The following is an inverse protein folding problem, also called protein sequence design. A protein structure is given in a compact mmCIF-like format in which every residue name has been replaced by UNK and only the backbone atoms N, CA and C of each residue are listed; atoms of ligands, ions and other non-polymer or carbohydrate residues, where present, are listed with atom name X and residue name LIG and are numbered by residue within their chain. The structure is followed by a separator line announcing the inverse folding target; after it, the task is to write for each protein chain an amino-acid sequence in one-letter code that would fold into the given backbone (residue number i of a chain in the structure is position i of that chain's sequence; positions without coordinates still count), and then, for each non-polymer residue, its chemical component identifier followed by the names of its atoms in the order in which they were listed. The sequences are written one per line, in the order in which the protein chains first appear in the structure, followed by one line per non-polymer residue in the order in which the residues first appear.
data_IF_156840112214
#
_entry.id   IF_156840112214
#
_cell.length_a   1.000
_cell.length_b   1.000
_cell.length_c   1.000
_cell.angle_alpha   90.00
_cell.angle_beta   90.00
_cell.angle_gamma   90.00
#
_symmetry.space_group_name_H-M   'P 1'
#
loop_
_entity.id
_entity.type
_entity.pdbx_description
1 polymer ?
#
# COMPACT_ATOMS: atom_id res chain seq x y z
N UNK A 1 26.11 7.73 4.17
CA UNK A 1 25.57 5.96 3.16
C UNK A 1 25.00 6.47 2.25
N UNK A 2 24.86 7.95 1.69
CA UNK A 2 24.15 9.00 1.31
C UNK A 2 24.57 9.38 -0.39
N UNK A 3 25.53 9.07 -0.61
CA UNK A 3 25.84 9.21 -2.17
C UNK A 3 26.00 8.40 -2.97
N UNK A 4 26.01 6.94 -2.73
CA UNK A 4 25.77 5.55 -3.64
C UNK A 4 24.33 5.12 -4.65
N UNK A 5 24.14 5.44 -5.35
CA UNK A 5 23.18 5.44 -6.12
C UNK A 5 22.20 6.03 -6.43
N UNK A 6 22.33 7.44 -6.47
CA UNK A 6 21.56 8.11 -6.76
C UNK A 6 21.84 8.55 -8.25
N UNK A 7 22.61 8.08 -8.76
CA UNK A 7 22.65 7.38 -10.38
C UNK A 7 21.86 6.90 -10.70
N UNK A 8 20.58 6.08 -9.93
CA UNK A 8 19.87 5.08 -10.53
C UNK A 8 18.20 5.61 -9.70
N UNK A 9 18.54 6.76 -9.63
CA UNK A 9 16.74 7.08 -9.55
C UNK A 9 16.29 7.52 -10.51
N UNK A 10 14.49 7.10 -10.96
CA UNK A 10 14.02 7.24 -12.02
C UNK A 10 13.45 8.94 -11.97
N UNK A 11 13.12 9.46 -10.26
CA UNK A 11 12.92 10.70 -9.85
C UNK A 11 14.18 11.33 -9.22
N UNK A 12 14.51 12.39 -9.15
CA UNK A 12 14.96 13.38 -8.43
C UNK A 12 14.15 13.41 -7.17
N UNK A 13 14.90 13.30 -5.78
CA UNK A 13 14.49 13.76 -4.45
C UNK A 13 13.41 14.86 -4.49
N UNK A 14 11.99 14.75 -4.43
CA UNK A 14 10.98 16.33 -4.00
C UNK A 14 11.83 17.06 -3.12
N UNK A 15 11.71 18.62 -3.40
CA UNK A 15 12.49 19.02 -2.43
C UNK A 15 11.64 19.00 -0.90
N UNK A 16 10.49 19.04 -0.71
CA UNK A 16 9.87 18.75 0.36
C UNK A 16 9.91 17.19 0.86
N UNK A 17 10.46 15.93 0.70
CA UNK A 17 10.46 14.94 0.99
C UNK A 17 10.95 14.31 2.25
N UNK A 18 10.02 13.71 2.72
CA UNK A 18 10.75 13.49 4.60
C UNK A 18 11.56 12.46 4.07
N UNK A 19 12.83 13.03 4.81
CA UNK A 19 13.91 12.08 4.70
C UNK A 19 14.59 11.67 5.88
N UNK A 20 15.92 11.42 6.20
CA UNK A 20 15.64 10.13 7.78
C UNK A 20 16.26 11.11 8.81
N UNK A 21 16.96 12.22 8.08
CA UNK A 21 17.79 13.97 8.58
C UNK A 21 16.63 14.46 9.63
N UNK A 22 15.58 14.27 8.77
CA UNK A 22 14.14 15.26 8.92
C UNK A 22 13.54 14.82 10.29
N UNK A 23 13.43 13.41 10.96
CA UNK A 23 13.27 12.56 11.46
C UNK A 23 13.24 12.84 13.10
N UNK A 24 12.26 13.36 14.27
CA UNK A 24 13.10 13.52 15.52
C UNK A 24 13.57 11.78 16.10
N UNK A 25 14.26 12.00 17.26
CA UNK A 25 15.13 10.41 17.70
C UNK A 25 14.12 9.31 17.95
N UNK A 26 12.62 10.14 18.07
CA UNK A 26 11.98 8.69 18.50
C UNK A 26 11.17 8.46 17.41
N UNK A 27 10.57 9.20 16.63
CA UNK A 27 10.29 8.51 15.17
C UNK A 27 11.43 7.82 14.89
N UNK A 28 12.43 8.31 14.38
CA UNK A 28 13.55 7.73 14.02
C UNK A 28 13.74 6.09 14.86
N UNK A 29 13.79 5.86 16.11
CA UNK A 29 14.00 4.76 16.69
C UNK A 29 11.97 3.44 16.58
N UNK A 30 11.32 4.50 16.13
CA UNK A 30 10.07 3.51 15.79
C UNK A 30 10.43 2.71 14.33
N UNK A 31 10.83 4.08 13.52
CA UNK A 31 11.26 3.83 11.86
C UNK A 31 12.56 2.27 11.70
N UNK A 32 13.24 2.87 12.51
CA UNK A 32 14.61 1.41 12.68
C UNK A 32 14.03 0.15 13.05
N UNK A 33 12.79 0.04 13.68
CA UNK A 33 12.56 -1.04 14.33
C UNK A 33 11.17 -1.43 13.39
N UNK A 34 10.89 -0.83 12.48
CA UNK A 34 10.00 -1.29 11.74
C UNK A 34 10.65 -2.43 10.62
N UNK A 35 12.02 -2.47 10.37
CA UNK A 35 12.56 -3.01 9.46
C UNK A 35 12.65 -3.32 8.03
N UNK A 36 12.41 -1.77 7.50
CA UNK A 36 12.04 -1.42 6.39
C UNK A 36 10.75 -1.97 5.96
N UNK A 37 9.73 -2.84 7.17
CA UNK A 37 8.09 -3.19 6.76
C UNK A 37 6.88 -1.83 6.57
N UNK A 38 6.74 -1.28 5.86
CA UNK A 38 5.92 0.10 6.03
C UNK A 38 4.18 -0.49 6.82
N UNK A 39 4.04 -1.70 6.59
CA UNK A 39 2.73 -2.28 7.62
C UNK A 39 3.05 -2.52 9.04
N UNK A 40 4.41 -2.18 9.02
CA UNK A 40 4.84 -2.71 11.15
C UNK A 40 4.99 -1.09 11.04
N UNK A 41 5.83 -0.33 10.50
CA UNK A 41 6.33 1.15 10.56
C UNK A 41 4.81 2.09 10.45
N UNK A 42 3.55 1.98 10.18
CA UNK A 42 2.33 2.52 10.46
C UNK A 42 1.62 1.91 11.73
N UNK A 43 1.59 0.76 12.31
CA UNK A 43 1.01 0.91 13.36
C UNK A 43 2.11 1.29 14.56
N UNK A 44 3.60 1.23 13.90
CA UNK A 44 4.13 2.01 15.40
C UNK A 44 4.08 3.50 15.28
N UNK A 45 4.04 4.16 13.82
CA UNK A 45 3.84 5.37 13.46
C UNK A 45 2.23 6.00 14.44
N UNK A 46 1.50 4.92 14.19
CA UNK A 46 0.19 5.60 15.04
C UNK A 46 0.35 5.79 16.56
N UNK A 47 1.09 4.76 17.53
CA UNK A 47 1.44 4.76 18.41
C UNK A 47 2.30 6.51 19.09
N UNK A 48 3.51 5.95 18.18
CA UNK A 48 4.41 7.72 18.24
C UNK A 48 3.45 9.01 18.56
N UNK A 49 2.69 8.47 17.56
CA UNK A 49 1.82 9.99 17.48
C UNK A 49 1.26 10.43 18.82
N UNK A 50 0.73 9.49 18.76
CA UNK A 50 -0.34 9.07 20.55
C UNK A 50 0.72 9.68 21.66
N UNK A 51 1.88 8.76 21.67
CA UNK A 51 2.86 9.15 22.56
C UNK A 51 3.05 10.65 22.80
N UNK A 52 2.95 11.57 21.30
CA UNK A 52 3.70 13.06 21.06
C UNK A 52 2.55 14.26 22.04
N UNK A 53 0.83 13.29 21.34
CA UNK A 53 -0.15 13.67 21.48
C UNK A 53 -1.14 13.40 22.57
N UNK A 54 -0.63 13.24 24.00
CA UNK A 54 -1.31 12.11 24.89
C UNK A 54 -2.30 12.96 25.14
N UNK A 55 -2.69 13.93 25.72
CA UNK A 55 -3.83 14.86 26.23
C UNK A 55 -4.55 14.72 24.98
N UNK A 56 -4.69 14.63 23.78
CA UNK A 56 -5.96 14.61 22.47
C UNK A 56 -6.32 13.38 22.12
N UNK A 57 -7.25 13.19 21.69
CA UNK A 57 -7.88 11.78 20.95
C UNK A 57 -7.70 12.16 19.56
N UNK A 58 -6.16 10.95 19.38
CA UNK A 58 -6.09 10.62 17.78
C UNK A 58 -6.91 10.01 17.02
N UNK A 59 -6.56 9.83 16.07
CA UNK A 59 -7.67 9.51 14.68
C UNK A 59 -6.48 9.37 13.49
N UNK A 60 -6.45 8.36 13.01
CA UNK A 60 -5.40 8.07 11.79
C UNK A 60 -6.70 7.62 10.77
N UNK A 61 -7.06 8.57 9.81
CA UNK A 61 -8.09 8.00 8.57
C UNK A 61 -7.12 6.91 8.12
N UNK A 62 -8.29 6.23 7.23
CA UNK A 62 -7.98 5.00 6.35
C UNK A 62 -8.54 4.87 5.21
N UNK A 63 -8.43 5.33 3.89
CA UNK A 63 -8.99 4.93 2.98
C UNK A 63 -9.35 3.14 2.41
N UNK A 64 -10.05 2.79 3.20
CA UNK A 64 -9.90 1.41 3.10
C UNK A 64 -12.11 0.93 2.90
N UNK A 65 -12.08 0.22 2.11
CA UNK A 65 -13.68 -0.07 2.04
C UNK A 65 -13.67 -1.27 1.65
N UNK A 66 -14.77 -1.95 2.19
CA UNK A 66 -15.11 -2.92 2.77
C UNK A 66 -15.40 -3.91 1.47
N UNK A 67 -15.89 -3.40 0.43
CA UNK A 67 -16.12 -4.00 -0.93
C UNK A 67 -15.31 -4.62 -1.54
N UNK A 68 -13.54 -4.27 -1.01
CA UNK A 68 -12.34 -4.66 -1.47
C UNK A 68 -11.99 -6.15 -1.20
N UNK A 69 -12.49 -6.55 0.05
CA UNK A 69 -12.53 -7.88 0.19
C UNK A 69 -13.34 -7.88 1.66
N UNK A 70 -13.33 -9.08 2.05
CA UNK A 70 -13.86 -9.73 3.18
C UNK A 70 -12.92 -9.86 4.24
N UNK A 71 -11.43 -9.77 4.05
CA UNK A 71 -10.31 -9.07 5.41
C UNK A 71 -10.56 -7.52 5.40
N UNK A 72 -11.18 -6.71 4.52
CA UNK A 72 -11.28 -5.63 5.19
C UNK A 72 -12.81 -5.11 6.06
N UNK A 73 -13.78 -5.76 5.24
CA UNK A 73 -15.01 -5.96 5.75
C UNK A 73 -14.99 -6.57 7.20
N UNK A 74 -14.20 -7.17 7.88
CA UNK A 74 -14.09 -7.63 8.92
C UNK A 74 -12.93 -6.76 10.00
N UNK A 75 -11.93 -6.26 9.32
CA UNK A 75 -10.83 -5.18 9.75
C UNK A 75 -12.12 -3.89 10.30
N UNK A 76 -12.85 -3.71 9.61
CA UNK A 76 -14.33 -3.00 10.16
C UNK A 76 -15.04 -2.85 11.01
N UNK A 77 -15.79 -4.08 11.02
CA UNK A 77 -16.65 -5.27 11.48
C UNK A 77 -16.73 -5.48 12.55
N UNK A 78 -15.38 -6.26 12.91
CA UNK A 78 -15.11 -6.76 14.14
C UNK A 78 -14.33 -6.15 14.73
N UNK A 79 -13.70 -4.53 14.61
CA UNK A 79 -13.12 -3.69 15.44
C UNK A 79 -13.61 -3.43 16.71
N UNK A 80 -13.11 -3.24 17.63
CA UNK A 80 -13.28 -3.11 19.40
C UNK A 80 -13.47 -1.53 19.88
N UNK A 81 -14.33 -1.68 20.66
CA UNK A 81 -14.44 -0.15 20.94
C UNK A 81 -14.91 0.91 20.03
N UNK A 82 -16.11 1.15 19.49
CA UNK A 82 -16.29 1.44 18.53
C UNK A 82 -16.40 3.12 19.16
N UNK A 83 -15.83 3.71 18.40
CA UNK A 83 -15.84 5.84 18.69
C UNK A 83 -17.46 5.96 18.84
N UNK A 84 -18.11 6.48 20.25
CA UNK A 84 -19.32 6.57 20.41
C UNK A 84 -20.60 6.12 19.28
N UNK A 85 -20.31 5.11 19.14
CA UNK A 85 -20.98 3.89 18.50
C UNK A 85 -20.88 3.76 17.13
N UNK A 86 -20.19 4.38 16.72
CA UNK A 86 -19.91 4.59 15.15
C UNK A 86 -19.33 3.32 14.27
N UNK A 87 -19.83 2.65 13.42
CA UNK A 87 -19.49 1.62 13.80
C UNK A 87 -18.12 1.12 12.73
N UNK A 88 -17.91 2.39 11.78
CA UNK A 88 -16.55 2.78 11.11
C UNK A 88 -15.65 3.69 11.68
N UNK A 89 -15.33 3.65 13.23
CA UNK A 89 -14.13 4.29 13.66
C UNK A 89 -14.21 3.40 14.76
N UNK A 90 -12.90 2.44 14.61
CA UNK A 90 -12.47 1.20 15.66
C UNK A 90 -11.16 1.76 16.49
N UNK A 91 -11.29 1.68 17.91
CA UNK A 91 -9.77 1.71 19.01
C UNK A 91 -9.09 0.67 18.45
N UNK A 92 -7.79 0.95 18.40
CA UNK A 92 -6.51 0.10 18.58
C UNK A 92 -5.99 -0.23 19.72
N UNK A 93 -5.53 -1.08 19.52
CA UNK A 93 -4.79 -1.48 21.17
C UNK A 93 -4.21 -0.37 21.20
N UNK A 94 -3.28 0.10 20.49
CA UNK A 94 -2.16 1.33 21.42
C UNK A 94 -3.24 2.61 21.66
N UNK A 95 -4.27 2.64 21.66
CA UNK A 95 -5.22 3.86 22.25
C UNK A 95 -5.78 4.88 21.31
N UNK A 96 -5.15 4.91 20.05
CA UNK A 96 -5.47 5.66 19.10
C UNK A 96 -6.79 5.52 18.37
N UNK A 97 -7.33 6.27 17.28
CA UNK A 97 -8.91 5.45 16.95
C UNK A 97 -8.41 5.35 15.65
N UNK A 98 -9.07 4.29 14.73
CA UNK A 98 -8.95 4.41 13.08
C UNK A 98 -10.45 4.84 12.62
N UNK A 99 -9.95 5.47 11.87
CA UNK A 99 -11.53 6.23 11.20
C UNK A 99 -11.16 5.82 9.33
N UNK A 100 -13.00 5.20 9.50
CA UNK A 100 -12.75 4.54 7.90
C UNK A 100 -13.85 5.18 7.21
N UNK A 101 -13.44 6.73 6.47
CA UNK A 101 -14.72 7.41 6.07
C UNK A 101 -15.28 7.17 4.77
N UNK A 102 -14.78 6.34 3.83
CA UNK A 102 -15.29 5.42 2.31
C UNK A 102 -15.63 4.23 2.64
N UNK A 103 -15.94 3.74 3.88
CA UNK A 103 -15.92 2.14 4.38
C UNK A 103 -16.91 1.18 3.52
N UNK A 104 -18.10 2.20 3.31
CA UNK A 104 -19.18 1.69 2.51
C UNK A 104 -19.23 2.25 1.17
N UNK A 105 -18.41 3.13 0.56
CA UNK A 105 -18.17 3.47 -1.03
C UNK A 105 -17.97 2.00 -1.84
N UNK A 106 -18.66 2.25 -3.12
CA UNK A 106 -18.39 1.16 -4.02
C UNK A 106 -16.91 1.64 -5.02
N UNK A 107 -16.87 0.69 -5.89
CA UNK A 107 -16.02 1.28 -6.52
C UNK A 107 -16.70 2.44 -7.70
N UNK A 108 -17.64 2.30 -7.87
CA UNK A 108 -18.33 2.91 -9.03
C UNK A 108 -18.52 4.80 -8.34
N UNK A 109 -18.54 4.49 -6.41
CA UNK A 109 -18.77 5.72 -5.95
C UNK A 109 -17.58 6.95 -5.86
N UNK A 110 -16.36 6.40 -6.04
CA UNK A 110 -15.13 6.43 -6.32
C UNK A 110 -15.26 7.75 -7.61
N UNK A 111 -15.35 6.45 -8.17
CA UNK A 111 -15.01 7.56 -10.10
C UNK A 111 -16.06 8.67 -10.00
N UNK A 112 -17.36 7.95 -9.51
CA UNK A 112 -18.63 9.03 -9.37
C UNK A 112 -17.88 10.26 -8.78
N UNK A 113 -17.64 10.53 -7.29
CA UNK A 113 -16.62 11.47 -6.78
C UNK A 113 -15.90 12.19 -7.40
N UNK A 114 -14.85 11.43 -8.31
CA UNK A 114 -13.77 11.86 -8.49
C UNK A 114 -14.21 12.86 -10.00
N UNK A 115 -15.62 12.50 -10.64
CA UNK A 115 -15.69 13.22 -12.16
C UNK A 115 -16.64 13.98 -11.73
N UNK A 116 -17.76 14.30 -10.48
CA UNK A 116 -18.70 14.66 -9.91
C UNK A 116 -17.63 15.86 -9.67
N UNK A 117 -16.38 15.94 -8.56
CA UNK A 117 -15.61 17.21 -7.64
C UNK A 117 -14.44 17.39 -8.59
N UNK A 118 -14.10 17.13 -9.90
CA UNK A 118 -12.94 17.43 -10.38
C UNK A 118 -11.83 17.03 -9.70
N UNK A 119 -11.90 15.51 -8.69
CA UNK A 119 -11.15 15.33 -8.16
C UNK A 119 -9.67 14.87 -8.72
N UNK A 120 -8.26 15.51 -8.74
CA UNK A 120 -7.00 14.89 -9.35
C UNK A 120 -6.68 12.97 -9.22
N UNK A 121 -6.35 11.99 -9.53
CA UNK A 121 -6.44 11.10 -9.50
C UNK A 121 -4.60 10.54 -10.30
N UNK A 122 -4.71 8.98 -9.93
CA UNK A 122 -3.72 8.80 -11.15
C UNK A 122 -4.26 8.27 -12.63
N UNK A 123 -3.13 8.99 -13.69
CA UNK A 123 -3.81 8.99 -14.66
C UNK A 123 -3.10 7.61 -14.89
N UNK A 124 -2.38 6.59 -14.49
CA UNK A 124 -1.84 5.23 -14.56
C UNK A 124 -3.39 4.32 -14.91
N UNK A 125 -4.15 4.67 -14.12
CA UNK A 125 -5.65 3.98 -13.84
C UNK A 125 -6.15 4.13 -15.44
N UNK A 126 -6.03 5.16 -16.18
CA UNK A 126 -6.98 5.38 -17.59
C UNK A 126 -6.17 4.45 -18.40
N UNK A 127 -4.68 3.92 -18.29
CA UNK A 127 -3.30 3.52 -19.40
C UNK A 127 -3.73 1.96 -18.82
N UNK A 128 -4.37 1.69 -17.38
CA UNK A 128 -4.71 0.17 -16.93
C UNK A 128 -6.07 -0.09 -17.90
N UNK A 129 -7.17 1.04 -17.58
CA UNK A 129 -8.74 0.64 -18.31
C UNK A 129 -8.44 0.52 -19.88
N UNK A 130 -7.76 1.67 -20.17
CA UNK A 130 -7.65 1.35 -21.98
C UNK A 130 -6.92 -0.32 -22.52
N UNK A 131 -6.34 -0.67 -21.56
CA UNK A 131 -5.54 -2.03 -21.81
C UNK A 131 -6.20 -2.84 -21.32
N UNK A 132 -7.15 -3.14 -21.16
CA UNK A 132 -8.75 -4.02 -20.65
C UNK A 132 -8.76 -4.44 -19.02
N UNK A 133 -7.52 -4.28 -17.90
CA UNK A 133 -7.19 -4.56 -16.83
C UNK A 133 -8.83 -4.71 -16.21
N UNK A 134 -9.29 -5.84 -15.73
CA UNK A 134 -10.01 -5.83 -14.96
C UNK A 134 -10.41 -4.48 -13.71
N UNK A 135 -11.28 -4.06 -13.16
CA UNK A 135 -11.34 -3.10 -11.76
C UNK A 135 -10.54 -3.84 -10.95
N UNK A 136 -11.22 -4.85 -10.59
CA UNK A 136 -10.50 -5.38 -9.21
C UNK A 136 -9.09 -5.56 -9.09
N UNK A 137 -8.41 -5.41 -10.77
CA UNK A 137 -7.13 -6.00 -10.79
C UNK A 137 -6.03 -4.74 -10.90
N UNK A 138 -6.90 -3.67 -10.98
CA UNK A 138 -6.22 -2.01 -10.72
C UNK A 138 -6.17 -2.05 -9.60
N UNK A 139 -3.94 -2.67 -8.99
CA UNK A 139 -3.99 -2.37 -8.36
C UNK A 139 -2.25 -1.86 -8.38
N UNK A 140 -1.70 -0.78 -7.63
CA UNK A 140 -0.54 -0.28 -7.71
C UNK A 140 0.00 -0.57 -6.60
N UNK A 141 0.82 -1.30 -6.50
CA UNK A 141 1.70 -1.88 -4.96
C UNK A 141 3.30 -2.05 -5.53
N UNK A 142 3.77 -1.91 -4.33
CA UNK A 142 5.37 -1.91 -4.67
C UNK A 142 6.09 -3.29 -5.17
N UNK A 143 6.64 -3.41 -6.15
CA UNK A 143 6.99 -4.41 -6.75
C UNK A 143 7.70 -5.78 -6.21
N UNK A 144 8.20 -5.20 -4.91
CA UNK A 144 8.75 -6.23 -4.26
C UNK A 144 8.21 -6.97 -2.99
N UNK A 145 6.89 -6.68 -2.81
CA UNK A 145 5.81 -8.13 -1.69
C UNK A 145 5.79 -8.88 -2.11
N UNK A 146 5.49 -10.15 -1.30
CA UNK A 146 5.17 -11.41 -1.63
C UNK A 146 3.56 -11.61 -2.20
N UNK A 147 2.70 -10.87 -2.33
CA UNK A 147 1.70 -10.47 -3.16
C UNK A 147 1.49 -9.98 -4.27
N UNK A 148 2.81 -9.40 -4.06
CA UNK A 148 3.04 -8.12 -5.51
C UNK A 148 3.21 -9.01 -6.87
N UNK A 149 4.19 -10.08 -7.30
CA UNK A 149 4.48 -10.47 -7.86
C UNK A 149 4.16 -10.69 -9.04
N UNK A 150 2.28 -10.74 -8.82
CA UNK A 150 1.62 -10.63 -10.45
C UNK A 150 1.19 -9.42 -10.86
N UNK A 151 1.60 -8.34 -10.06
CA UNK A 151 1.86 -7.15 -11.00
C UNK A 151 2.45 -6.36 -11.67
N UNK A 152 3.82 -7.35 -11.63
CA UNK A 152 4.94 -6.81 -12.89
C UNK A 152 4.66 -6.87 -13.83
N UNK A 153 3.87 -7.94 -14.18
CA UNK A 153 3.81 -8.31 -15.69
C UNK A 153 2.95 -6.82 -15.94
N UNK A 154 2.07 -5.79 -15.19
CA UNK A 154 1.25 -5.03 -15.45
C UNK A 154 2.31 -3.50 -15.15
N UNK A 155 3.33 -3.47 -14.43
CA UNK A 155 4.08 -2.38 -14.69
C UNK A 155 4.83 -2.35 -16.09
N UNK A 156 5.63 -3.63 -16.46
CA UNK A 156 6.25 -3.98 -17.74
C UNK A 156 5.36 -3.41 -18.96
N UNK A 157 4.26 -3.74 -19.09
CA UNK A 157 3.42 -3.25 -20.01
C UNK A 157 2.65 -1.92 -19.99
N UNK A 158 2.61 -1.40 -19.01
CA UNK A 158 2.10 -0.10 -18.69
C UNK A 158 3.39 1.18 -18.85
N UNK A 159 4.51 0.71 -18.17
CA UNK A 159 5.69 1.84 -17.86
C UNK A 159 6.70 1.03 -18.52
N UNK A 160 6.74 1.04 -19.97
CA UNK A 160 8.32 -0.17 -20.25
C UNK A 160 9.76 0.59 -20.27
N UNK A 161 9.69 1.92 -20.72
CA UNK A 161 11.27 2.59 -20.23
C UNK A 161 11.36 2.77 -18.80
N UNK A 162 10.19 2.73 -17.81
CA UNK A 162 11.35 2.67 -16.04
C UNK A 162 11.44 1.31 -15.59
N UNK A 163 10.49 0.15 -16.29
CA UNK A 163 10.50 -1.03 -16.06
C UNK A 163 12.08 -1.96 -15.97
N UNK A 164 12.94 -1.39 -17.28
CA UNK A 164 14.45 -1.61 -17.77
C UNK A 164 14.96 -1.19 -16.51
N UNK A 165 14.80 0.55 -15.94
CA UNK A 165 15.46 0.67 -14.58
C UNK A 165 15.17 -0.18 -13.75
N UNK A 166 13.89 -0.83 -12.97
CA UNK A 166 13.52 -1.46 -12.47
C UNK A 166 13.82 -2.95 -11.56
N UNK A 167 14.05 -3.37 -13.54
CA UNK A 167 14.73 -4.84 -13.32
C UNK A 167 16.93 -4.83 -12.95
N UNK A 168 17.01 -3.23 -13.90
CA UNK A 168 18.31 -3.56 -13.51
C UNK A 168 18.97 -3.17 -11.78
N UNK A 169 18.21 -2.45 -11.22
CA UNK A 169 17.90 -1.87 -9.71
C UNK A 169 18.03 -3.02 -8.76
N UNK A 170 17.06 -4.27 -8.79
CA UNK A 170 16.59 -5.54 -8.23
C UNK A 170 16.89 -6.57 -9.14
N UNK A 171 18.28 -7.19 -8.14
CA UNK A 171 17.95 -8.53 -8.93
C UNK A 171 17.33 -9.83 -8.57
N UNK A 172 16.61 -10.01 -9.80
CA UNK A 172 15.37 -10.95 -9.47
C UNK A 172 13.91 -10.41 -9.76
N UNK A 173 14.09 -9.25 -10.31
CA UNK A 173 12.84 -8.56 -10.84
C UNK A 173 12.35 -9.28 -11.69
N UNK A 174 13.53 -9.53 -12.61
CA UNK A 174 12.88 -9.93 -14.40
C UNK A 174 12.38 -11.46 -14.03
N UNK A 175 13.61 -12.20 -13.28
CA UNK A 175 12.97 -13.73 -13.01
C UNK A 175 11.26 -13.68 -12.06
N UNK A 176 11.63 -12.71 -11.28
CA UNK A 176 9.85 -12.39 -10.87
C UNK A 176 8.77 -12.00 -11.75
N UNK A 177 8.80 -11.50 -12.58
CA UNK A 177 8.12 -11.10 -13.69
C UNK A 177 7.64 -12.09 -14.67
N UNK A 178 8.74 -13.00 -14.98
CA UNK A 178 8.85 -13.96 -16.02
C UNK A 178 7.91 -15.64 -15.28
N UNK A 179 8.21 -15.65 -13.76
CA UNK A 179 7.76 -16.97 -13.37
C UNK A 179 7.05 -16.58 -11.99
N UNK A 180 6.24 -15.75 -12.10
CA UNK A 180 5.44 -15.18 -10.81
C UNK A 180 4.09 -15.93 -10.60
N UNK A 181 4.02 -16.97 -11.92
CA UNK A 181 2.55 -17.54 -11.84
C UNK A 181 2.68 -19.48 -12.17
N UNK A 182 4.41 -19.46 -11.85
CA UNK A 182 4.48 -20.78 -12.06
C UNK A 182 5.37 -21.62 -10.75
N UNK A 183 5.49 -22.89 -10.67
CA UNK A 183 5.85 -23.54 -9.65
C UNK A 183 7.14 -23.35 -8.80
N UNK A 184 7.96 -22.62 -9.63
CA UNK A 184 9.23 -21.78 -9.04
C UNK A 184 9.43 -21.08 -8.25
N UNK A 185 8.53 -20.03 -8.03
CA UNK A 185 8.00 -19.68 -7.09
C UNK A 185 6.89 -19.24 -6.40
N UNK A 186 6.55 -20.61 -6.15
CA UNK A 186 5.43 -21.24 -4.83
C UNK A 186 3.93 -21.02 -4.88
N UNK A 187 3.43 -20.14 -5.98
CA UNK A 187 1.99 -19.94 -5.67
C UNK A 187 1.23 -20.81 -6.49
N UNK A 188 1.28 -22.11 -6.83
CA UNK A 188 0.52 -23.21 -7.76
C UNK A 188 0.30 -24.20 -6.47
N UNK A 189 -0.42 -24.11 -6.39
CA UNK A 189 -1.04 -25.85 -5.10
C UNK A 189 -1.44 -26.75 -6.61
N UNK A 190 -0.36 -28.06 -5.50
CA UNK A 190 0.07 -29.10 -6.37
C UNK A 190 -1.46 -29.73 -6.06
N UNK A 191 -2.15 -30.07 -7.52
CA UNK A 191 -2.83 -31.42 -7.82
C UNK A 191 -1.89 -32.49 -7.58
N UNK A 192 -2.13 -33.32 -6.56
CA UNK A 192 -1.43 -34.36 -6.50
C UNK A 192 -2.25 -35.61 -7.72
N UNK A 193 -1.75 -35.48 -8.53
CA UNK A 193 -1.84 -36.97 -9.50
C UNK A 193 -1.51 -38.05 -8.66
N UNK A 194 -2.59 -38.68 -7.94
CA UNK A 194 -2.92 -40.35 -7.43
C UNK A 194 -1.85 -41.16 -8.84
N UNK A 195 -0.97 -41.95 -8.56
CA UNK A 195 -0.50 -43.29 -9.23
C UNK A 195 -1.56 -44.21 -8.88
#
# INVERSE_FOLDING_TARGET
MESAGKERWIHPLPQDAITLDKLDERLLYYFNRSHGNPDIFLKKFGKWYQEIYADSTIACGIGLRTQESLMRYNAIQNGINKYRGKQWINRSKDGYYKFYPIFDWKFEDIWKAISCFDWEYNHIYDQMYKNGIPFKHMRICQPYGLQQRIGLKQFAALEPHLWEKIVNRVSGANFGSLYSKTHLLGYAKTKNRSI
#
